data_IF_271865918927
#
_entry.id   IF_271865918927
#
_cell.length_a   1.000
_cell.length_b   1.000
_cell.length_c   1.000
_cell.angle_alpha   90.00
_cell.angle_beta   90.00
_cell.angle_gamma   90.00
#
_symmetry.space_group_name_H-M   'P 1'
#
loop_
_entity.id
_entity.type
_entity.pdbx_description
1 polymer ?
#
# COMPACT_ATOMS: atom_id res chain seq x y z
N UNK A 1 42.50 21.92 -43.02
CA UNK A 1 41.25 21.10 -43.30
C UNK A 1 40.15 21.37 -42.90
N UNK A 2 39.86 21.65 -41.79
CA UNK A 2 38.80 23.02 -41.57
C UNK A 2 38.89 24.25 -41.65
N UNK A 3 39.58 24.68 -42.01
CA UNK A 3 39.88 26.19 -41.97
C UNK A 3 39.80 26.84 -43.08
N UNK A 4 40.26 25.95 -43.95
CA UNK A 4 40.20 25.85 -45.61
C UNK A 4 38.70 26.18 -45.88
N UNK A 5 37.39 25.29 -45.50
CA UNK A 5 36.14 25.22 -45.88
C UNK A 5 35.24 26.54 -45.94
N UNK A 6 35.53 27.15 -44.06
CA UNK A 6 35.22 28.16 -43.47
C UNK A 6 35.76 29.41 -44.25
N UNK A 7 37.05 29.51 -45.33
CA UNK A 7 37.07 30.61 -45.97
C UNK A 7 36.45 30.62 -47.17
N UNK A 8 35.95 29.60 -48.29
CA UNK A 8 35.20 29.58 -49.76
C UNK A 8 33.63 29.89 -49.30
N UNK A 9 33.11 29.63 -47.89
CA UNK A 9 31.82 30.31 -47.73
C UNK A 9 31.82 31.78 -47.35
N UNK A 10 32.38 32.52 -47.37
CA UNK A 10 33.09 34.05 -47.04
C UNK A 10 33.14 34.90 -48.33
N UNK A 11 33.43 34.27 -49.32
CA UNK A 11 33.41 35.06 -51.36
C UNK A 11 31.94 34.88 -52.10
N UNK A 12 30.85 34.76 -51.34
CA UNK A 12 29.94 35.24 -52.43
C UNK A 12 29.20 36.51 -52.03
N UNK A 13 29.51 37.32 -52.93
CA UNK A 13 29.10 38.84 -52.99
C UNK A 13 27.59 39.24 -53.56
N UNK A 14 26.82 39.99 -53.48
CA UNK A 14 25.55 40.48 -54.23
C UNK A 14 24.41 39.25 -54.37
N UNK A 15 23.22 39.60 -54.68
CA UNK A 15 22.08 40.25 -54.02
C UNK A 15 20.85 39.27 -54.06
N UNK A 16 20.05 39.53 -53.05
CA UNK A 16 19.18 40.63 -53.29
C UNK A 16 17.69 39.91 -54.29
N UNK A 17 17.17 39.77 -53.95
CA UNK A 17 16.02 39.45 -54.67
C UNK A 17 15.91 37.87 -54.97
N UNK A 18 15.56 36.66 -53.73
CA UNK A 18 15.02 35.23 -53.33
C UNK A 18 13.48 35.50 -53.51
N UNK A 19 13.29 35.29 -54.83
CA UNK A 19 11.47 35.25 -55.82
C UNK A 19 11.34 33.83 -54.73
N UNK A 20 11.91 32.40 -54.59
CA UNK A 20 11.48 31.74 -53.47
C UNK A 20 11.19 32.37 -52.08
N UNK A 21 11.56 33.25 -51.77
CA UNK A 21 11.73 33.77 -50.36
C UNK A 21 9.74 34.54 -50.09
N UNK A 22 9.57 34.69 -51.06
CA UNK A 22 8.47 35.34 -51.11
C UNK A 22 7.81 34.65 -51.27
N UNK A 23 7.50 33.07 -52.62
CA UNK A 23 7.01 32.36 -52.57
C UNK A 23 6.50 30.94 -51.19
N UNK A 24 7.69 31.46 -50.34
CA UNK A 24 8.03 30.52 -49.20
C UNK A 24 7.35 31.52 -48.36
N UNK A 25 7.43 32.72 -48.37
CA UNK A 25 6.03 33.78 -47.24
C UNK A 25 4.95 33.84 -47.15
N UNK A 26 4.96 33.87 -48.66
CA UNK A 26 2.83 33.72 -49.14
C UNK A 26 2.51 32.22 -48.96
N UNK A 27 3.03 31.09 -48.89
CA UNK A 27 2.77 29.84 -48.49
C UNK A 27 2.72 29.69 -46.83
N UNK A 28 3.46 30.16 -46.01
CA UNK A 28 3.36 30.20 -44.51
C UNK A 28 2.31 31.33 -44.48
N UNK A 29 2.66 32.34 -45.08
CA UNK A 29 1.16 33.12 -44.79
C UNK A 29 -0.42 32.74 -45.14
N UNK A 30 -0.33 31.94 -45.68
CA UNK A 30 -1.63 31.39 -46.63
C UNK A 30 -2.03 30.11 -45.54
N UNK A 31 -0.76 29.46 -45.07
CA UNK A 31 -0.92 28.43 -44.05
C UNK A 31 -1.42 28.51 -42.65
N UNK A 32 -1.13 30.31 -42.52
CA UNK A 32 -1.57 30.69 -40.84
C UNK A 32 -2.60 31.51 -41.14
N UNK A 33 -3.28 31.43 -42.10
CA UNK A 33 -4.54 32.62 -42.32
C UNK A 33 -6.21 31.71 -42.22
N UNK A 34 -5.88 30.32 -42.10
CA UNK A 34 -7.47 30.15 -42.19
C UNK A 34 -7.85 28.98 -41.09
N UNK A 35 -7.46 28.98 -39.97
CA UNK A 35 -7.22 28.42 -38.63
C UNK A 35 -7.47 29.47 -37.58
N UNK A 36 -8.26 30.60 -37.43
CA UNK A 36 -8.11 30.84 -36.34
C UNK A 36 -10.45 30.88 -35.88
N UNK A 37 -9.90 29.93 -34.86
CA UNK A 37 -11.41 29.82 -33.91
C UNK A 37 -12.61 28.86 -33.88
N UNK A 38 -12.39 28.02 -34.14
CA UNK A 38 -13.19 26.99 -33.50
C UNK A 38 -12.17 25.92 -32.55
N UNK A 39 -13.11 25.92 -31.19
CA UNK A 39 -11.89 25.52 -30.14
C UNK A 39 -11.83 24.06 -30.20
N UNK A 40 -10.83 23.64 -30.51
CA UNK A 40 -10.28 22.65 -30.53
C UNK A 40 -9.67 21.99 -29.69
N UNK A 41 -10.19 20.88 -28.45
CA UNK A 41 -9.72 20.49 -27.64
C UNK A 41 -8.17 20.12 -27.65
N UNK A 42 -6.98 20.18 -26.59
CA UNK A 42 -5.72 19.93 -26.76
C UNK A 42 -5.58 18.36 -26.89
N UNK A 43 -5.25 18.12 -28.02
CA UNK A 43 -4.93 16.27 -27.78
C UNK A 43 -4.12 15.88 -26.59
N UNK A 44 -5.07 14.97 -25.69
CA UNK A 44 -4.59 14.61 -24.59
C UNK A 44 -3.32 14.01 -25.00
N UNK A 45 -1.93 14.27 -24.81
CA UNK A 45 -0.86 13.44 -24.40
C UNK A 45 -1.13 12.29 -24.25
N UNK A 46 -1.40 11.44 -25.27
CA UNK A 46 -1.32 9.88 -25.28
C UNK A 46 -0.10 9.69 -24.51
N UNK A 47 -0.60 9.04 -22.71
CA UNK A 47 0.62 9.14 -21.96
C UNK A 47 0.53 7.42 -22.71
N UNK A 48 1.73 7.51 -23.08
CA UNK A 48 2.02 5.57 -23.66
C UNK A 48 1.84 4.52 -21.97
N UNK A 49 0.80 4.18 -21.48
CA UNK A 49 0.74 3.68 -20.05
C UNK A 49 1.52 2.55 -20.63
N UNK A 50 2.41 1.90 -19.87
CA UNK A 50 3.03 0.41 -19.84
C UNK A 50 1.81 -0.57 -19.90
N UNK A 51 1.72 -1.24 -21.14
CA UNK A 51 0.56 -2.24 -21.26
C UNK A 51 1.07 -3.43 -20.23
N UNK A 52 0.47 -3.75 -19.39
CA UNK A 52 0.72 -5.22 -18.79
C UNK A 52 0.39 -6.45 -19.10
N UNK A 53 1.29 -7.24 -19.98
CA UNK A 53 1.42 -8.20 -20.45
C UNK A 53 -0.11 -9.23 -19.31
N UNK A 54 -1.17 -10.01 -19.85
CA UNK A 54 -1.20 -11.00 -19.22
C UNK A 54 -0.84 -12.40 -18.46
N UNK A 55 0.51 -12.28 -18.84
CA UNK A 55 1.41 -13.11 -18.08
C UNK A 55 2.04 -12.60 -16.83
N UNK A 56 2.19 -11.54 -17.00
CA UNK A 56 2.59 -10.59 -15.90
C UNK A 56 1.44 -10.56 -14.69
N UNK A 57 0.18 -10.33 -15.04
CA UNK A 57 -0.46 -10.18 -14.62
C UNK A 57 -1.16 -11.31 -13.54
N UNK A 58 -0.96 -12.48 -14.47
CA UNK A 58 -0.82 -13.70 -13.26
C UNK A 58 0.05 -13.93 -12.22
N UNK A 59 1.66 -13.71 -12.80
CA UNK A 59 2.81 -14.07 -12.19
C UNK A 59 2.23 -12.75 -10.83
N UNK A 60 2.18 -11.61 -10.99
CA UNK A 60 1.28 -10.76 -10.31
C UNK A 60 0.76 -11.25 -9.01
N UNK A 61 -0.43 -11.94 -9.51
CA UNK A 61 -1.26 -12.58 -8.27
C UNK A 61 -0.95 -13.91 -7.37
N UNK A 62 0.14 -14.72 -8.33
CA UNK A 62 0.52 -15.79 -7.41
C UNK A 62 1.67 -15.43 -6.82
N UNK A 63 2.41 -14.34 -6.78
CA UNK A 63 3.28 -14.14 -6.36
C UNK A 63 2.38 -13.06 -5.18
N UNK A 64 1.74 -12.03 -5.12
CA UNK A 64 0.79 -12.02 -4.24
C UNK A 64 -0.07 -12.97 -3.24
N UNK A 65 -0.58 -13.92 -3.75
CA UNK A 65 -0.96 -15.00 -3.09
C UNK A 65 -0.13 -15.84 -1.89
N UNK A 66 1.47 -15.99 -2.73
CA UNK A 66 2.17 -16.11 -1.67
C UNK A 66 3.13 -15.16 -0.59
N UNK A 67 2.76 -13.84 -0.63
CA UNK A 67 3.37 -12.87 0.07
C UNK A 67 2.21 -12.70 1.02
N UNK A 68 0.82 -12.55 0.60
CA UNK A 68 -0.21 -12.42 1.56
C UNK A 68 0.18 -13.54 2.35
N UNK A 69 0.04 -14.82 2.09
CA UNK A 69 0.01 -15.56 3.30
C UNK A 69 1.47 -15.90 4.41
N UNK A 70 2.65 -15.33 3.72
CA UNK A 70 3.90 -14.96 4.42
C UNK A 70 3.64 -13.98 5.36
N UNK A 71 3.16 -13.10 5.03
CA UNK A 71 2.61 -11.96 5.51
C UNK A 71 1.77 -12.12 7.04
N UNK A 72 0.81 -12.99 6.46
CA UNK A 72 -0.10 -13.24 7.57
C UNK A 72 0.19 -14.36 8.60
N UNK A 73 1.31 -14.99 8.35
CA UNK A 73 2.01 -16.02 9.43
C UNK A 73 2.99 -14.90 9.93
N UNK A 74 3.86 -14.19 9.48
CA UNK A 74 4.96 -13.06 10.30
C UNK A 74 4.09 -12.28 11.33
N UNK A 75 2.81 -11.73 11.01
CA UNK A 75 1.81 -11.12 11.81
C UNK A 75 1.19 -12.18 12.61
N UNK A 76 0.77 -13.30 12.62
CA UNK A 76 0.70 -14.48 13.72
C UNK A 76 1.76 -14.78 14.44
N UNK A 77 3.10 -14.53 14.34
CA UNK A 77 4.40 -14.65 14.99
C UNK A 77 4.48 -13.57 16.02
N UNK A 78 4.07 -12.58 15.89
CA UNK A 78 4.65 -11.02 16.15
C UNK A 78 3.59 -11.38 17.21
N UNK A 79 2.36 -11.57 17.05
CA UNK A 79 1.09 -11.48 17.77
C UNK A 79 1.34 -12.59 18.90
N UNK A 80 2.00 -13.59 18.47
CA UNK A 80 1.62 -14.77 19.76
C UNK A 80 3.07 -14.63 20.40
N UNK A 81 3.85 -13.84 20.07
CA UNK A 81 5.25 -13.65 20.77
C UNK A 81 5.31 -13.58 22.12
N UNK A 82 4.21 -13.28 22.55
CA UNK A 82 3.66 -13.29 24.47
C UNK A 82 3.62 -14.03 25.34
N UNK A 83 2.71 -15.41 23.92
CA UNK A 83 2.35 -16.32 24.47
C UNK A 83 2.93 -17.52 25.40
N UNK A 84 4.62 -17.65 25.00
CA UNK A 84 5.57 -18.11 25.38
C UNK A 84 5.87 -17.60 26.56
N UNK A 85 6.42 -16.38 27.25
CA UNK A 85 5.70 -15.86 28.37
C UNK A 85 5.19 -16.01 29.21
N UNK A 86 3.79 -15.90 28.86
CA UNK A 86 2.73 -15.83 29.34
C UNK A 86 2.41 -17.79 29.61
N UNK A 87 3.11 -18.55 28.90
CA UNK A 87 3.16 -19.63 29.23
C UNK A 87 3.96 -20.53 30.31
N UNK A 88 5.04 -19.74 30.11
CA UNK A 88 6.11 -20.21 30.96
C UNK A 88 6.70 -19.63 32.04
N UNK A 89 6.52 -18.26 32.13
CA UNK A 89 6.79 -17.18 33.30
C UNK A 89 6.43 -17.90 34.97
N UNK A 90 5.35 -18.44 35.05
CA UNK A 90 5.36 -19.12 36.25
C UNK A 90 6.14 -20.43 36.80
N UNK A 91 6.96 -20.69 36.19
CA UNK A 91 7.83 -22.31 36.15
C UNK A 91 9.10 -22.35 36.80
N UNK A 92 9.07 -20.91 37.04
CA UNK A 92 10.51 -20.15 37.67
C UNK A 92 11.40 -19.31 37.03
N UNK A 93 12.29 -18.90 37.81
CA UNK A 93 13.77 -17.76 36.93
C UNK A 93 13.82 -18.24 35.44
N UNK A 94 14.37 -19.85 35.41
CA UNK A 94 15.15 -20.16 34.66
C UNK A 94 14.07 -19.93 33.20
N UNK A 95 12.75 -20.67 33.39
CA UNK A 95 11.01 -20.32 32.39
C UNK A 95 11.20 -19.10 32.16
N UNK A 96 11.62 -18.08 32.71
CA UNK A 96 11.40 -16.74 32.66
C UNK A 96 12.21 -16.58 31.26
N UNK A 97 13.69 -16.93 31.57
CA UNK A 97 14.88 -16.61 30.75
C UNK A 97 14.83 -17.36 29.26
N UNK A 98 14.17 -18.17 29.45
CA UNK A 98 13.77 -19.53 28.09
C UNK A 98 12.70 -18.69 27.36
N UNK A 99 11.59 -17.95 27.81
CA UNK A 99 10.54 -17.16 27.14
C UNK A 99 11.05 -16.34 26.65
N UNK A 100 11.80 -15.46 27.22
CA UNK A 100 12.05 -14.01 26.99
C UNK A 100 13.07 -14.21 25.38
N UNK A 101 14.14 -15.27 25.49
CA UNK A 101 14.99 -15.38 24.06
C UNK A 101 13.65 -16.55 22.96
N UNK A 102 12.60 -17.07 23.23
CA UNK A 102 11.57 -17.38 22.79
C UNK A 102 11.11 -16.20 22.15
N UNK A 103 10.49 -14.97 22.42
CA UNK A 103 9.62 -14.27 22.43
C UNK A 103 10.28 -13.17 21.00
N UNK A 104 12.16 -13.68 21.51
CA UNK A 104 12.51 -12.12 20.29
C UNK A 104 13.07 -13.18 19.74
N UNK A 105 13.05 -14.73 18.95
CA UNK A 105 12.68 -15.48 18.38
C UNK A 105 11.54 -15.30 17.31
N UNK A 106 10.74 -15.38 18.00
CA UNK A 106 9.45 -15.39 17.31
C UNK A 106 9.57 -13.87 16.63
N UNK A 107 9.50 -12.31 17.16
CA UNK A 107 9.77 -11.16 17.06
C UNK A 107 10.67 -11.38 15.56
N UNK A 108 11.86 -11.62 15.53
CA UNK A 108 13.03 -12.05 14.48
C UNK A 108 12.33 -12.41 13.07
N UNK A 109 11.83 -13.80 13.42
CA UNK A 109 11.27 -14.59 12.61
C UNK A 109 9.82 -13.85 11.50
N UNK A 110 8.94 -13.26 12.33
CA UNK A 110 7.76 -12.24 11.76
C UNK A 110 8.59 -11.37 11.31
N UNK A 111 9.36 -10.46 11.66
CA UNK A 111 9.95 -9.06 10.48
C UNK A 111 10.72 -10.06 9.50
N UNK A 112 11.50 -10.95 9.70
CA UNK A 112 12.30 -11.84 8.62
C UNK A 112 10.94 -12.31 7.22
N UNK A 113 9.98 -12.70 7.88
CA UNK A 113 8.79 -12.78 7.20
C UNK A 113 8.30 -11.30 6.49
N UNK A 114 8.17 -10.88 7.08
CA UNK A 114 7.47 -9.57 6.63
C UNK A 114 8.13 -9.07 5.56
N UNK A 115 9.56 -8.80 5.76
CA UNK A 115 10.68 -8.31 4.59
C UNK A 115 11.12 -9.33 3.79
N UNK A 116 10.44 -10.15 3.95
CA UNK A 116 11.06 -11.38 2.87
C UNK A 116 9.60 -11.11 1.51
N UNK A 117 8.57 -11.11 2.48
CA UNK A 117 7.60 -10.74 1.92
C UNK A 117 7.18 -9.07 0.73
N UNK A 118 7.67 -8.13 1.20
CA UNK A 118 7.86 -6.90 0.78
C UNK A 118 9.09 -6.85 -0.11
N UNK A 119 10.09 -7.70 -0.11
CA UNK A 119 11.20 -7.96 -1.04
C UNK A 119 10.20 -8.42 -2.46
N UNK A 120 9.52 -9.55 -2.17
CA UNK A 120 8.83 -10.34 -3.09
C UNK A 120 8.13 -8.88 -4.11
N UNK A 121 7.68 -8.13 -3.76
CA UNK A 121 6.25 -7.34 -4.46
C UNK A 121 6.96 -5.91 -4.73
N UNK A 122 8.40 -6.03 -4.28
CA UNK A 122 8.93 -4.47 -5.10
C UNK A 122 9.24 -4.28 -6.41
N UNK A 123 8.99 -5.57 -7.07
CA UNK A 123 8.93 -5.46 -9.07
C UNK A 123 7.58 -5.14 -9.24
N UNK A 124 6.21 -5.23 -8.88
CA UNK A 124 5.51 -4.45 -8.59
C UNK A 124 4.77 -3.37 -8.28
N UNK A 125 5.59 -2.46 -7.85
CA UNK A 125 5.35 -1.35 -6.87
C UNK A 125 4.90 -0.13 -8.14
N UNK A 126 5.42 -0.66 -9.06
CA UNK A 126 5.58 0.50 -9.98
C UNK A 126 3.83 0.54 -10.88
N UNK A 127 2.94 -0.59 -10.81
CA UNK A 127 1.78 -0.86 -10.66
C UNK A 127 1.26 -0.19 -9.63
N UNK A 128 1.61 0.59 -8.62
CA UNK A 128 1.24 1.24 -7.67
C UNK A 128 1.36 2.82 -7.90
N UNK A 129 2.26 3.50 -8.88
CA UNK A 129 2.87 4.51 -8.96
C UNK A 129 2.41 5.46 -10.01
N UNK A 130 2.61 4.23 -11.14
CA UNK A 130 2.20 4.81 -12.54
C UNK A 130 0.69 4.24 -13.14
N UNK A 131 0.07 4.75 -14.17
CA UNK A 131 -1.16 4.36 -14.80
C UNK A 131 -1.17 3.47 -15.67
N UNK A 132 -1.30 2.11 -15.85
CA UNK A 132 -1.51 1.05 -16.96
C UNK A 132 -2.18 0.81 -17.54
N UNK A 133 -2.27 0.43 -18.70
CA UNK A 133 -3.31 -0.29 -19.32
C UNK A 133 -3.41 -1.55 -19.37
N UNK A 134 -4.51 -2.40 -19.38
CA UNK A 134 -4.49 -3.91 -18.91
C UNK A 134 -4.56 -4.59 -21.08
N UNK A 135 -3.83 -5.52 -21.11
CA UNK A 135 -4.39 -6.02 -22.42
C UNK A 135 -5.45 -6.63 -22.23
N UNK A 136 -5.94 -6.68 -23.58
CA UNK A 136 -7.53 -7.01 -23.90
C UNK A 136 -7.80 -8.71 -23.32
N UNK A 137 -8.36 -8.71 -22.30
CA UNK A 137 -9.17 -9.63 -21.87
C UNK A 137 -8.35 -10.09 -20.61
N UNK A 138 -7.35 -9.06 -20.18
CA UNK A 138 -7.16 -9.69 -18.94
C UNK A 138 -8.03 -9.24 -17.66
N UNK A 139 -8.10 -7.72 -17.82
CA UNK A 139 -10.03 -7.32 -17.02
C UNK A 139 -11.13 -8.31 -16.57
N UNK A 140 -11.39 -8.70 -17.85
CA UNK A 140 -12.52 -9.77 -17.55
C UNK A 140 -11.85 -10.94 -16.61
N UNK A 141 -10.73 -11.66 -16.77
CA UNK A 141 -10.02 -12.72 -16.28
C UNK A 141 -9.98 -12.32 -14.47
N UNK A 142 -9.45 -11.01 -14.32
CA UNK A 142 -8.95 -10.34 -13.28
C UNK A 142 -10.65 -10.08 -12.39
N UNK A 143 -11.87 -9.73 -12.55
CA UNK A 143 -12.98 -9.50 -12.54
C UNK A 143 -13.62 -10.94 -12.49
N UNK A 144 -13.62 -11.90 -12.85
CA UNK A 144 -13.63 -13.19 -12.52
C UNK A 144 -12.95 -14.07 -11.41
N UNK A 145 -12.01 -13.40 -11.23
CA UNK A 145 -10.63 -14.61 -10.05
C UNK A 145 -11.29 -13.75 -8.53
N UNK A 146 -11.16 -12.14 -9.08
CA UNK A 146 -11.85 -11.65 -7.79
C UNK A 146 -13.05 -12.03 -7.29
N UNK A 147 -14.19 -12.08 -8.34
CA UNK A 147 -15.44 -12.90 -7.54
C UNK A 147 -15.61 -13.65 -6.99
N UNK A 148 -14.48 -15.12 -7.90
CA UNK A 148 -14.32 -16.07 -6.72
C UNK A 148 -13.87 -15.79 -5.59
N UNK A 149 -12.65 -15.13 -5.69
CA UNK A 149 -12.02 -14.98 -4.64
C UNK A 149 -13.09 -14.53 -3.41
N UNK A 150 -13.49 -13.36 -4.07
CA UNK A 150 -14.25 -12.43 -2.55
C UNK A 150 -15.64 -13.86 -1.95
N UNK A 151 -16.05 -15.00 -3.17
CA UNK A 151 -17.13 -15.56 -2.64
C UNK A 151 -16.61 -16.74 -1.34
N UNK A 152 -15.19 -17.00 -1.74
CA UNK A 152 -14.46 -18.37 -0.96
C UNK A 152 -14.03 -17.59 0.42
N UNK A 153 -13.53 -16.09 0.57
CA UNK A 153 -12.74 -15.70 1.14
C UNK A 153 -13.72 -14.57 2.02
N UNK A 154 -14.67 -14.64 2.28
CA UNK A 154 -16.26 -14.21 2.87
C UNK A 154 -16.44 -15.48 4.11
N UNK A 155 -16.44 -16.26 3.67
CA UNK A 155 -15.84 -17.64 4.79
C UNK A 155 -15.13 -17.14 5.53
N UNK A 156 -13.80 -16.71 4.84
CA UNK A 156 -12.97 -17.42 5.28
C UNK A 156 -12.15 -16.06 6.58
N UNK A 157 -12.85 -15.00 6.04
CA UNK A 157 -12.84 -13.38 6.94
C UNK A 157 -13.93 -13.64 8.10
N UNK A 158 -14.86 -14.61 7.66
CA UNK A 158 -15.88 -14.92 8.85
C UNK A 158 -15.41 -15.22 10.00
N UNK A 159 -14.68 -16.87 9.50
CA UNK A 159 -14.55 -18.14 10.91
C UNK A 159 -12.75 -16.94 11.27
N UNK A 160 -12.03 -16.03 10.60
CA UNK A 160 -11.29 -15.27 11.49
C UNK A 160 -11.70 -14.58 12.33
N UNK A 161 -12.95 -13.58 12.26
CA UNK A 161 -13.53 -12.80 12.99
C UNK A 161 -14.06 -13.63 14.30
N UNK A 162 -14.91 -14.92 14.25
CA UNK A 162 -15.27 -16.00 14.61
C UNK A 162 -14.08 -16.03 16.12
N UNK A 163 -12.71 -16.58 15.44
CA UNK A 163 -11.40 -17.10 16.50
C UNK A 163 -11.39 -15.88 17.31
N UNK A 164 -11.37 -14.39 16.88
CA UNK A 164 -10.88 -13.92 17.63
C UNK A 164 -11.97 -12.98 18.54
N UNK A 165 -13.40 -13.34 18.11
CA UNK A 165 -14.53 -13.06 19.49
C UNK A 165 -14.68 -14.17 20.32
N UNK A 166 -14.63 -15.32 19.97
CA UNK A 166 -13.91 -16.79 20.64
C UNK A 166 -13.23 -16.95 21.51
N UNK A 167 -11.98 -15.69 21.33
CA UNK A 167 -11.02 -16.36 21.75
C UNK A 167 -10.56 -16.03 23.55
N UNK A 168 -11.58 -15.22 23.87
CA UNK A 168 -11.87 -14.93 25.43
C UNK A 168 -12.67 -16.35 26.15
N UNK A 169 -13.20 -17.22 25.65
CA UNK A 169 -14.07 -18.55 25.85
C UNK A 169 -12.46 -19.33 26.86
N UNK A 170 -11.55 -19.66 26.16
CA UNK A 170 -10.18 -20.65 26.99
C UNK A 170 -10.06 -19.53 28.36
N UNK A 171 -10.17 -18.02 28.25
CA UNK A 171 -9.95 -17.89 29.78
C UNK A 171 -10.89 -17.74 30.77
N UNK A 172 -12.38 -17.37 30.21
CA UNK A 172 -13.46 -18.03 31.28
C UNK A 172 -13.34 -18.89 31.57
N UNK A 173 -12.96 -20.06 31.05
CA UNK A 173 -12.70 -21.45 31.53
C UNK A 173 -11.69 -22.03 32.39
N UNK A 174 -10.49 -21.02 32.02
CA UNK A 174 -9.76 -21.35 33.19
C UNK A 174 -10.07 -20.50 34.50
N UNK A 175 -10.86 -19.70 34.74
CA UNK A 175 -11.36 -19.13 35.67
C UNK A 175 -12.58 -20.04 36.42
N UNK A 176 -13.26 -20.57 35.62
CA UNK A 176 -14.07 -21.49 36.28
C UNK A 176 -13.54 -22.54 36.67
N UNK A 177 -12.72 -22.96 36.33
CA UNK A 177 -11.60 -24.22 36.56
C UNK A 177 -10.83 -23.89 37.48
N UNK A 178 -10.33 -23.41 38.25
CA UNK A 178 -9.60 -22.69 39.27
C UNK A 178 -9.40 -21.32 39.22
N UNK A 179 -9.99 -20.65 39.81
CA UNK A 179 -10.04 -19.42 40.03
C UNK A 179 -8.56 -18.49 40.90
N UNK A 180 -7.92 -19.57 41.82
CA UNK A 180 -6.57 -19.41 42.56
C UNK A 180 -5.32 -19.87 42.14
N UNK A 181 -5.74 -20.33 40.44
CA UNK A 181 -4.36 -20.64 40.00
C UNK A 181 -3.93 -19.97 38.97
N UNK A 182 -3.12 -18.63 39.31
CA UNK A 182 -2.38 -17.55 38.78
C UNK A 182 -2.00 -18.80 37.10
N UNK A 183 -1.13 -20.01 37.26
CA UNK A 183 -0.30 -20.72 36.38
C UNK A 183 -1.57 -21.10 35.39
N UNK A 184 -3.16 -21.32 35.76
CA UNK A 184 -3.81 -21.54 34.72
C UNK A 184 -4.63 -20.53 33.94
N UNK A 185 -4.83 -19.72 34.67
CA UNK A 185 -5.04 -18.56 33.78
C UNK A 185 -4.13 -18.03 33.09
N UNK A 186 -2.98 -17.69 32.99
CA UNK A 186 -1.65 -17.40 32.35
C UNK A 186 -1.50 -18.29 31.20
N UNK A 187 -1.65 -19.43 31.41
CA UNK A 187 -1.39 -20.41 30.27
C UNK A 187 -3.04 -20.24 29.31
N UNK A 188 -4.49 -20.04 30.04
CA UNK A 188 -5.38 -19.78 29.04
C UNK A 188 -5.43 -18.29 28.37
N UNK A 189 -4.77 -17.08 28.91
CA UNK A 189 -4.51 -16.37 28.01
C UNK A 189 -3.33 -16.46 27.06
N UNK A 190 -2.09 -17.18 27.23
CA UNK A 190 -1.57 -17.54 26.18
C UNK A 190 -1.97 -18.33 25.35
N UNK A 191 -3.18 -19.43 25.16
CA UNK A 191 -3.92 -20.15 24.33
C UNK A 191 -5.43 -18.72 23.57
N UNK A 192 -5.39 -18.22 24.60
CA UNK A 192 -6.21 -16.98 23.62
C UNK A 192 -5.50 -15.99 22.81
N UNK A 193 -3.89 -16.06 23.24
CA UNK A 193 -3.16 -15.21 22.39
C UNK A 193 -2.94 -15.65 20.97
N UNK A 194 -2.62 -17.09 20.77
CA UNK A 194 -2.42 -18.39 19.74
C UNK A 194 -3.88 -17.64 18.73
N UNK A 195 -5.13 -17.91 19.13
CA UNK A 195 -6.19 -17.88 19.15
C UNK A 195 -6.26 -16.90 17.97
N UNK A 196 -6.20 -15.54 19.08
CA UNK A 196 -6.53 -14.20 18.21
C UNK A 196 -5.26 -14.27 17.34
N UNK A 197 -3.83 -14.56 17.14
CA UNK A 197 -3.20 -14.83 16.27
C UNK A 197 -3.25 -15.47 15.43
N UNK A 198 -4.14 -16.86 15.20
CA UNK A 198 -5.14 -17.33 14.01
C UNK A 198 -5.83 -16.54 13.44
N UNK A 199 -6.84 -15.95 14.08
CA UNK A 199 -7.56 -15.29 13.27
C UNK A 199 -7.42 -13.89 12.70
N UNK A 200 -6.28 -13.08 13.55
CA UNK A 200 -5.85 -12.00 12.77
C UNK A 200 -4.86 -12.22 11.21
N UNK A 201 -4.13 -13.44 11.44
CA UNK A 201 -3.27 -14.31 10.34
C UNK A 201 -4.21 -14.06 8.78
N UNK A 202 -5.48 -14.95 9.08
CA UNK A 202 -6.68 -15.46 8.28
C UNK A 202 -6.92 -13.75 7.11
N UNK A 203 -7.54 -12.72 8.58
CA UNK A 203 -7.76 -11.58 8.18
C UNK A 203 -6.66 -10.76 7.69
N UNK A 204 -5.30 -10.49 7.81
CA UNK A 204 -4.36 -10.20 6.60
C UNK A 204 -4.41 -11.01 5.44
N UNK A 205 -3.90 -11.96 5.27
CA UNK A 205 -4.24 -13.43 3.97
C UNK A 205 -5.31 -12.34 3.12
N UNK A 206 -6.67 -12.26 3.74
CA UNK A 206 -7.78 -11.73 2.50
C UNK A 206 -7.43 -10.57 2.17
N UNK A 207 -6.93 -9.75 3.41
CA UNK A 207 -6.95 -8.33 3.16
C UNK A 207 -5.55 -7.59 1.72
N UNK A 208 -4.59 -8.02 2.45
CA UNK A 208 -3.46 -8.03 1.73
C UNK A 208 -3.75 -8.20 0.03
N UNK A 209 -4.50 -9.51 0.01
CA UNK A 209 -4.43 -10.05 -1.83
C UNK A 209 -5.44 -9.22 -2.18
N UNK A 210 -6.63 -8.60 -1.60
CA UNK A 210 -7.46 -7.57 -1.95
C UNK A 210 -7.04 -6.38 -2.77
N UNK A 211 -5.87 -6.35 -1.90
CA UNK A 211 -5.31 -4.09 -2.02
C UNK A 211 -4.96 -4.64 -3.50
N UNK A 212 -4.12 -6.12 -4.07
CA UNK A 212 -3.43 -6.06 -5.07
C UNK A 212 -4.61 -6.14 -6.32
N UNK A 213 -5.67 -6.86 -5.73
CA UNK A 213 -6.82 -6.46 -7.20
C UNK A 213 -7.16 -5.52 -7.39
N UNK A 214 -7.38 -4.86 -6.54
CA UNK A 214 -8.00 -3.23 -6.82
C UNK A 214 -6.93 -2.41 -7.48
N UNK A 215 -5.60 -2.73 -6.99
CA UNK A 215 -4.10 -2.48 -7.62
C UNK A 215 -4.19 -2.62 -8.97
N UNK A 216 -4.59 -3.08 -9.17
CA UNK A 216 -4.24 -4.48 -10.82
C UNK A 216 -5.59 -3.75 -11.50
N UNK A 217 -6.59 -3.50 -11.01
CA UNK A 217 -7.95 -2.88 -11.39
C UNK A 217 -8.14 -1.80 -11.20
N UNK A 218 -7.29 -0.64 -10.91
CA UNK A 218 -7.74 0.72 -10.28
C UNK A 218 -8.62 1.13 -10.35
N UNK A 219 -9.08 0.59 -9.30
CA UNK A 219 -11.08 0.43 -8.66
C UNK A 219 -10.36 1.37 -7.73
N UNK A 220 -11.30 2.29 -6.96
CA UNK A 220 -10.93 2.64 -5.60
C UNK A 220 -10.03 3.51 -5.21
N UNK A 221 -9.00 3.52 -4.58
CA UNK A 221 -7.82 4.60 -4.07
C UNK A 221 -6.86 4.69 -4.91
N UNK A 222 -6.74 3.85 -5.63
CA UNK A 222 -6.00 3.96 -7.33
C UNK A 222 -6.25 4.56 -8.49
N UNK A 223 -7.57 5.07 -8.12
CA UNK A 223 -7.80 5.96 -9.62
C UNK A 223 -7.31 7.16 -9.75
N UNK A 224 -6.80 7.69 -10.60
CA UNK A 224 -5.79 8.94 -10.93
C UNK A 224 -6.49 10.15 -10.44
N UNK A 225 -7.86 10.72 -10.09
CA UNK A 225 -8.51 11.96 -9.33
C UNK A 225 -7.89 11.81 -8.38
N UNK A 226 -7.84 10.35 -7.29
CA UNK A 226 -7.88 10.40 -6.13
C UNK A 226 -5.86 10.55 -5.32
N UNK A 227 -5.19 9.84 -6.52
CA UNK A 227 -4.02 10.35 -5.75
C UNK A 227 -3.24 11.84 -5.82
N UNK A 228 -4.00 12.56 -5.95
CA UNK A 228 -3.41 13.97 -5.70
C UNK A 228 -4.28 14.16 -4.62
N UNK A 229 -5.10 13.68 -3.84
CA UNK A 229 -5.90 14.01 -2.17
C UNK A 229 -5.07 12.93 -1.26
N UNK A 230 -4.69 11.81 -1.99
CA UNK A 230 -3.83 11.33 -0.71
C UNK A 230 -2.41 11.36 -0.70
N UNK A 231 -1.83 11.82 -1.60
CA UNK A 231 -0.23 12.81 -0.92
C UNK A 231 -0.14 13.40 0.23
N UNK A 232 -1.82 14.51 0.79
CA UNK A 232 -1.52 15.35 1.17
C UNK A 232 -2.34 14.63 3.01
N UNK A 233 -3.23 13.46 2.45
CA UNK A 233 -3.52 12.59 3.74
C UNK A 233 -2.11 11.90 4.36
N UNK A 234 -1.43 11.56 3.47
CA UNK A 234 0.02 10.91 4.02
C UNK A 234 0.88 11.96 4.45
N UNK A 235 1.16 13.11 3.93
CA UNK A 235 1.74 14.20 5.01
C UNK A 235 1.23 14.54 6.34
N UNK A 236 0.17 14.92 6.31
CA UNK A 236 -0.66 14.94 7.40
C UNK A 236 -0.83 13.72 8.41
N UNK A 237 -0.33 12.73 8.23
CA UNK A 237 -0.41 11.53 9.17
C UNK A 237 1.34 12.18 9.80
N UNK A 238 1.90 12.24 8.74
CA UNK A 238 3.66 12.09 9.27
C UNK A 238 4.01 13.34 9.95
N UNK A 239 3.08 14.50 9.99
CA UNK A 239 3.14 15.32 11.01
C UNK A 239 2.66 15.72 12.03
N UNK A 240 1.32 14.85 12.11
CA UNK A 240 0.44 14.46 13.31
C UNK A 240 1.81 13.33 14.17
N UNK A 241 2.39 12.36 13.34
CA UNK A 241 3.11 11.76 14.20
C UNK A 241 4.16 12.12 14.91
N UNK A 242 4.69 13.51 14.19
CA UNK A 242 6.08 14.50 14.68
C UNK A 242 5.70 15.28 15.86
N UNK A 243 4.19 15.49 15.84
CA UNK A 243 3.92 16.49 16.76
C UNK A 243 3.80 15.31 18.39
N UNK A 244 3.14 14.31 17.74
CA UNK A 244 3.11 13.00 18.78
C UNK A 244 4.07 13.02 19.48
N UNK A 245 5.14 12.85 18.80
CA UNK A 245 6.54 12.13 19.36
C UNK A 245 6.97 13.42 20.48
N UNK A 246 7.03 14.36 19.41
CA UNK A 246 7.62 15.64 20.08
C UNK A 246 7.05 15.58 21.28
N UNK A 247 5.64 16.03 21.49
CA UNK A 247 5.02 16.67 22.63
C UNK A 247 5.07 15.29 23.74
N UNK A 248 5.28 13.72 23.59
CA UNK A 248 5.00 12.88 24.58
C UNK A 248 6.78 12.65 25.18
N UNK A 249 7.49 13.27 24.04
CA UNK A 249 9.11 13.07 24.66
C UNK A 249 9.51 14.32 25.99
N UNK A 250 8.92 15.89 25.03
CA UNK A 250 8.34 16.56 26.03
C UNK A 250 8.18 16.44 27.33
N UNK A 251 7.10 15.98 27.30
CA UNK A 251 5.70 15.94 29.09
C UNK A 251 5.98 14.79 29.28
N UNK A 252 6.46 13.85 28.78
CA UNK A 252 6.61 12.57 29.62
C UNK A 252 5.72 11.93 29.88
N UNK A 253 4.28 12.24 29.47
CA UNK A 253 3.03 11.70 29.74
C UNK A 253 2.35 11.04 28.47
N UNK A 254 2.93 9.81 28.52
CA UNK A 254 2.38 9.13 27.60
C UNK A 254 0.85 9.00 27.77
N UNK A 255 0.22 8.52 28.41
CA UNK A 255 -1.13 8.74 28.81
C UNK A 255 -1.79 9.61 28.73
N UNK A 256 -1.40 10.80 28.02
CA UNK A 256 -2.53 11.61 27.55
C UNK A 256 -2.18 12.42 26.07
N UNK A 257 -0.67 11.63 25.88
CA UNK A 257 -0.42 12.14 24.38
C UNK A 257 -1.36 11.14 23.48
N UNK A 258 -1.52 9.94 23.74
CA UNK A 258 -2.40 9.29 22.68
C UNK A 258 -3.85 9.97 22.34
N UNK A 259 -4.30 10.89 22.91
CA UNK A 259 -5.64 11.74 22.47
C UNK A 259 -5.17 12.31 21.22
N UNK A 260 -3.99 13.08 20.97
CA UNK A 260 -3.54 13.29 19.50
C UNK A 260 -4.23 12.49 18.56
N UNK A 261 -4.46 11.29 18.45
CA UNK A 261 -4.83 10.29 17.56
C UNK A 261 -6.49 10.59 17.09
N UNK A 262 -6.87 10.37 17.99
CA UNK A 262 -9.23 10.86 17.73
C UNK A 262 -8.81 12.26 17.46
N UNK A 263 -8.32 13.50 18.00
CA UNK A 263 -8.16 14.29 16.62
C UNK A 263 -7.91 14.17 16.25
N UNK A 264 -6.59 14.22 15.85
CA UNK A 264 -5.88 14.38 14.53
C UNK A 264 -6.82 13.39 13.29
N UNK A 265 -7.61 13.08 13.91
CA UNK A 265 -8.52 11.82 12.96
C UNK A 265 -9.85 12.69 12.53
N UNK A 266 -10.41 13.32 13.93
CA UNK A 266 -11.38 13.82 13.39
C UNK A 266 -11.21 15.31 12.59
N UNK A 267 -9.91 16.07 12.41
CA UNK A 267 -9.57 17.13 11.74
C UNK A 267 -9.59 16.88 10.38
N UNK A 268 -9.32 15.77 10.29
CA UNK A 268 -8.96 15.40 8.49
C UNK A 268 -10.18 14.46 8.29
N UNK A 269 -11.40 14.41 8.79
CA UNK A 269 -12.22 14.06 8.29
C UNK A 269 -13.20 14.99 7.95
N UNK A 270 -13.57 16.05 8.84
CA UNK A 270 -13.80 17.53 8.83
C UNK A 270 -12.69 18.29 7.38
N UNK A 271 -11.87 18.20 7.62
CA UNK A 271 -11.31 18.83 6.07
C UNK A 271 -11.75 17.94 4.96
N UNK A 272 -11.72 16.86 4.97
CA UNK A 272 -12.78 16.05 3.59
C UNK A 272 -13.89 16.30 3.34
N UNK A 273 -14.89 16.97 4.83
CA UNK A 273 -16.13 16.66 4.50
C UNK A 273 -16.39 18.22 3.54
N UNK A 274 -15.07 19.06 4.05
CA UNK A 274 -15.84 20.23 3.30
C UNK A 274 -15.16 20.43 1.51
N UNK A 275 -14.26 19.40 1.50
CA UNK A 275 -14.02 19.31 0.16
C UNK A 275 -15.05 18.78 -0.74
N UNK A 276 -15.74 18.02 -0.30
CA UNK A 276 -16.56 17.23 -0.58
C UNK A 276 -17.90 18.17 -0.85
N UNK A 277 -18.18 19.23 -0.33
CA UNK A 277 -19.66 20.59 -0.39
C UNK A 277 -19.01 21.37 -0.79
N UNK A 278 -17.71 21.20 -1.64
CA UNK A 278 -17.18 22.53 -2.80
C UNK A 278 -16.71 21.98 -4.50
N UNK A 279 -17.23 20.77 -4.54
CA UNK A 279 -17.42 20.44 -5.68
C UNK A 279 -18.79 19.83 -5.77
#
# INVERSE_FOLDING_TARGET
MAEQQKQELSQIPYADENPLRDYLNDQNQKLFQDDDIQGEERPEEEEILPVFSNEEVRRCIEDARLSSRNTGIGVMMEICCIAPVLALGTLGDAAILLSLLLMMAFIASGIIMLISSSKRMKPYESCKKESFELEYGAEDWLKQQQTAFEQANQNTKTKGILFIVFSIAPVILGAALNEDSETLILLMCAVMMVMIGYGVSLLVRTSSLRIWFSCLLQEGHYNQEVKKDNASVSSFWGAVTAIYLIFSFATGTWAVSWLIWPIAAGVLSFLQSRKASEE
#
